data_IF_712070969427
#
_entry.id   IF_712070969427
#
_cell.length_a   1.000
_cell.length_b   1.000
_cell.length_c   1.000
_cell.angle_alpha   90.00
_cell.angle_beta   90.00
_cell.angle_gamma   90.00
#
_symmetry.space_group_name_H-M   'P 1'
#
loop_
_entity.id
_entity.type
_entity.pdbx_description
1 polymer ?
2 non-polymer ?
3 non-polymer ?
4 water ?
#
# COMPACT_ATOMS: atom_id res chain seq x y z
N UNK A 6 -10.59 16.35 1.91
CA UNK A 6 -9.60 15.23 1.84
C UNK A 6 -8.20 15.84 1.70
N UNK A 7 -7.11 15.19 2.19
CA UNK A 7 -5.76 15.70 1.99
C UNK A 7 -5.36 15.69 0.50
N UNK A 8 -4.71 16.75 -0.01
CA UNK A 8 -4.29 16.89 -1.43
C UNK A 8 -2.86 17.40 -1.49
N UNK A 9 -1.92 16.72 -2.17
CA UNK A 9 -2.13 15.39 -2.74
C UNK A 9 -2.54 14.38 -1.67
N UNK A 10 -3.08 13.25 -2.10
CA UNK A 10 -3.65 12.22 -1.21
C UNK A 10 -2.69 11.05 -1.17
N UNK A 11 -1.85 10.93 -0.13
CA UNK A 11 -0.87 9.86 -0.09
C UNK A 11 -1.53 8.49 -0.09
N UNK A 12 -0.85 7.56 -0.76
CA UNK A 12 -1.20 6.12 -0.77
C UNK A 12 0.03 5.34 -0.36
N UNK A 13 -0.19 4.26 0.37
CA UNK A 13 0.89 3.51 1.05
C UNK A 13 0.74 2.03 0.72
N UNK A 14 1.81 1.40 0.21
CA UNK A 14 1.86 -0.06 0.01
C UNK A 14 2.94 -0.58 0.93
N UNK A 15 2.61 -1.52 1.80
CA UNK A 15 3.64 -2.11 2.70
C UNK A 15 4.10 -3.44 2.11
N UNK A 16 5.40 -3.65 2.14
CA UNK A 16 6.01 -4.87 1.58
C UNK A 16 7.32 -5.14 2.28
N UNK A 17 7.64 -6.42 2.41
CA UNK A 17 8.92 -6.88 2.97
C UNK A 17 10.08 -6.44 2.06
N UNK A 18 11.16 -5.99 2.67
CA UNK A 18 12.38 -5.58 1.92
C UNK A 18 12.83 -6.70 0.98
N UNK A 19 12.61 -7.97 1.32
CA UNK A 19 13.05 -9.09 0.47
C UNK A 19 12.34 -9.09 -0.89
N UNK A 20 11.28 -8.31 -1.05
CA UNK A 20 10.54 -8.18 -2.32
C UNK A 20 11.11 -7.04 -3.18
N UNK A 21 11.93 -6.15 -2.63
CA UNK A 21 12.33 -4.89 -3.33
C UNK A 21 13.13 -5.20 -4.59
N UNK A 22 14.05 -6.16 -4.57
CA UNK A 22 14.84 -6.51 -5.77
C UNK A 22 13.90 -6.91 -6.92
N UNK A 23 12.89 -7.73 -6.67
CA UNK A 23 11.93 -8.16 -7.70
C UNK A 23 11.13 -6.99 -8.23
N UNK A 24 10.75 -6.06 -7.36
CA UNK A 24 10.00 -4.85 -7.80
C UNK A 24 10.89 -4.00 -8.72
N UNK A 25 12.14 -3.77 -8.32
CA UNK A 25 13.07 -2.94 -9.10
C UNK A 25 13.43 -3.64 -10.42
N UNK A 26 13.63 -4.95 -10.40
CA UNK A 26 14.01 -5.67 -11.65
C UNK A 26 12.86 -5.56 -12.66
N UNK A 27 11.61 -5.68 -12.20
CA UNK A 27 10.44 -5.63 -13.13
C UNK A 27 10.04 -4.18 -13.41
N UNK A 28 10.48 -3.26 -12.57
CA UNK A 28 10.12 -1.83 -12.63
C UNK A 28 8.69 -1.58 -12.18
N UNK A 29 8.09 -2.53 -11.48
CA UNK A 29 6.67 -2.36 -11.05
C UNK A 29 6.31 -3.33 -9.95
N UNK A 30 5.30 -2.98 -9.18
CA UNK A 30 4.52 -3.96 -8.39
C UNK A 30 3.53 -4.64 -9.34
N UNK A 31 3.34 -5.94 -9.18
CA UNK A 31 2.30 -6.70 -9.93
C UNK A 31 1.18 -7.10 -8.98
N UNK A 32 -0.07 -7.01 -9.44
CA UNK A 32 -1.25 -7.51 -8.70
C UNK A 32 -1.07 -9.00 -8.40
N UNK A 33 -1.65 -9.48 -7.33
CA UNK A 33 -1.61 -10.89 -6.89
C UNK A 33 -1.86 -11.82 -8.09
N UNK A 34 -2.89 -11.54 -8.89
CA UNK A 34 -3.35 -12.43 -9.98
C UNK A 34 -2.43 -12.32 -11.19
N UNK A 35 -1.43 -11.42 -11.15
CA UNK A 35 -0.41 -11.28 -12.23
C UNK A 35 0.89 -11.96 -11.80
N UNK A 36 0.87 -12.75 -10.73
CA UNK A 36 1.99 -13.63 -10.28
C UNK A 36 3.26 -12.82 -10.05
N UNK A 37 3.31 -11.88 -9.10
CA UNK A 37 4.58 -11.24 -8.74
C UNK A 37 5.58 -12.26 -8.21
N UNK A 38 6.89 -12.09 -8.45
CA UNK A 38 7.88 -12.97 -7.85
C UNK A 38 8.16 -12.58 -6.38
N UNK A 39 7.14 -12.67 -5.54
CA UNK A 39 7.16 -12.32 -4.10
C UNK A 39 8.15 -13.25 -3.35
N UNK A 40 8.85 -12.71 -2.38
CA UNK A 40 9.74 -13.50 -1.50
C UNK A 40 9.08 -13.64 -0.14
N UNK A 41 8.31 -12.64 0.29
CA UNK A 41 7.50 -12.73 1.54
C UNK A 41 6.14 -12.08 1.33
N UNK A 42 5.07 -12.76 1.75
CA UNK A 42 3.68 -12.27 1.70
C UNK A 42 3.24 -12.11 3.14
N UNK A 43 2.36 -11.14 3.39
CA UNK A 43 2.06 -10.75 4.81
C UNK A 43 0.55 -10.89 5.01
N UNK A 44 -0.03 -11.79 4.21
CA UNK A 44 -1.42 -12.25 4.34
C UNK A 44 -1.56 -13.04 5.66
N UNK A 45 -2.74 -12.95 6.27
CA UNK A 45 -3.17 -13.86 7.36
C UNK A 45 -3.02 -15.30 6.87
N UNK A 55 -13.80 -11.70 -4.45
CA UNK A 55 -14.38 -10.36 -4.15
C UNK A 55 -14.36 -9.50 -5.41
N UNK A 56 -15.52 -9.25 -5.99
CA UNK A 56 -15.69 -8.56 -7.28
C UNK A 56 -15.55 -7.07 -7.07
N UNK A 57 -14.95 -6.39 -8.05
CA UNK A 57 -14.85 -4.90 -8.12
C UNK A 57 -15.95 -4.40 -9.06
N UNK A 58 -17.00 -3.74 -8.53
CA UNK A 58 -18.16 -3.38 -9.35
C UNK A 58 -17.97 -2.12 -10.23
N UNK A 59 -16.81 -1.46 -10.17
CA UNK A 59 -16.46 -0.34 -11.07
C UNK A 59 -15.58 -0.86 -12.19
N UNK A 60 -15.64 -0.31 -13.41
CA UNK A 60 -14.67 -0.64 -14.44
C UNK A 60 -13.28 -0.28 -13.92
N UNK A 61 -12.22 -1.05 -14.24
CA UNK A 61 -12.27 -2.15 -15.22
C UNK A 61 -12.72 -3.52 -14.67
N UNK A 62 -13.32 -3.55 -13.49
CA UNK A 62 -13.98 -4.77 -12.98
C UNK A 62 -12.97 -5.79 -12.49
N UNK A 63 -13.22 -7.07 -12.75
CA UNK A 63 -12.43 -8.17 -12.16
C UNK A 63 -12.62 -8.25 -10.65
N UNK A 64 -11.56 -8.69 -9.95
CA UNK A 64 -11.61 -8.97 -8.48
C UNK A 64 -10.49 -8.16 -7.80
N UNK A 65 -10.54 -8.04 -6.48
CA UNK A 65 -9.55 -7.23 -5.74
C UNK A 65 -8.12 -7.65 -6.11
N UNK A 66 -7.85 -8.95 -6.25
CA UNK A 66 -6.47 -9.44 -6.47
C UNK A 66 -6.02 -9.18 -7.93
N UNK A 67 -6.85 -8.53 -8.75
CA UNK A 67 -6.42 -8.05 -10.08
C UNK A 67 -5.76 -6.68 -9.97
N UNK A 68 -5.73 -6.11 -8.77
CA UNK A 68 -5.23 -4.72 -8.54
C UNK A 68 -4.08 -4.76 -7.54
N UNK A 69 -3.14 -3.84 -7.69
CA UNK A 69 -2.12 -3.57 -6.65
C UNK A 69 -2.74 -2.66 -5.61
N UNK A 70 -2.82 -3.08 -4.33
CA UNK A 70 -3.56 -2.35 -3.32
C UNK A 70 -2.68 -1.47 -2.42
N UNK A 71 -3.25 -0.34 -2.04
CA UNK A 71 -2.61 0.66 -1.13
C UNK A 71 -3.63 0.99 -0.05
N UNK A 72 -3.13 1.36 1.12
CA UNK A 72 -3.99 2.04 2.13
C UNK A 72 -3.79 3.54 2.02
N UNK A 73 -4.64 4.28 2.71
CA UNK A 73 -4.58 5.77 2.78
C UNK A 73 -3.88 6.25 4.06
N UNK A 74 -3.36 5.33 4.85
CA UNK A 74 -2.55 5.67 6.06
C UNK A 74 -1.36 4.73 6.13
N UNK A 75 -0.27 5.22 6.76
CA UNK A 75 0.77 4.34 7.28
C UNK A 75 0.29 3.82 8.65
N UNK A 76 1.13 3.05 9.33
CA UNK A 76 0.78 2.49 10.66
C UNK A 76 -0.61 1.83 10.58
N UNK A 77 -0.83 1.02 9.55
CA UNK A 77 -2.16 0.42 9.25
C UNK A 77 -2.47 -0.73 10.20
N UNK A 78 -3.75 -1.13 10.26
CA UNK A 78 -4.13 -2.35 10.96
C UNK A 78 -3.36 -3.58 10.44
N UNK A 79 -3.10 -3.66 9.14
CA UNK A 79 -2.31 -4.78 8.56
C UNK A 79 -0.91 -4.77 9.20
N UNK A 80 -0.33 -3.59 9.36
CA UNK A 80 1.00 -3.49 10.00
C UNK A 80 0.90 -3.91 11.47
N UNK A 81 -0.20 -3.61 12.14
CA UNK A 81 -0.37 -4.05 13.54
C UNK A 81 -0.46 -5.57 13.59
N UNK A 82 -1.09 -6.20 12.59
CA UNK A 82 -1.21 -7.67 12.56
C UNK A 82 0.19 -8.27 12.34
N UNK A 83 1.02 -7.62 11.54
CA UNK A 83 2.43 -8.08 11.35
C UNK A 83 3.19 -7.91 12.66
N UNK A 84 3.10 -6.73 13.27
CA UNK A 84 3.77 -6.39 14.54
C UNK A 84 3.38 -7.41 15.63
N UNK A 85 2.14 -7.82 15.62
CA UNK A 85 1.58 -8.69 16.68
C UNK A 85 1.73 -10.17 16.34
N UNK A 86 2.34 -10.55 15.20
CA UNK A 86 2.56 -11.95 14.83
C UNK A 86 1.28 -12.66 14.39
N UNK A 87 0.21 -11.91 14.08
CA UNK A 87 -1.12 -12.45 13.68
C UNK A 87 -1.09 -12.95 12.23
N UNK A 88 -0.01 -12.67 11.50
CA UNK A 88 0.20 -13.18 10.12
C UNK A 88 0.98 -14.51 10.18
N UNK A 89 0.95 -15.31 9.11
CA UNK A 89 1.86 -16.48 9.02
C UNK A 89 3.29 -15.99 9.07
N UNK A 90 3.57 -14.84 8.46
CA UNK A 90 4.91 -14.19 8.50
C UNK A 90 5.20 -13.75 9.95
N UNK A 91 6.35 -14.17 10.50
CA UNK A 91 6.71 -13.95 11.93
C UNK A 91 7.90 -13.00 12.09
N UNK A 92 8.36 -12.37 11.03
CA UNK A 92 9.58 -11.53 11.07
C UNK A 92 9.33 -10.15 11.68
N UNK A 93 8.08 -9.79 11.93
CA UNK A 93 7.73 -8.52 12.57
C UNK A 93 7.88 -7.33 11.63
N UNK A 94 7.83 -6.13 12.22
CA UNK A 94 7.62 -4.90 11.41
C UNK A 94 8.95 -4.35 10.87
N UNK A 95 10.12 -4.68 11.45
CA UNK A 95 11.38 -3.97 11.11
C UNK A 95 11.68 -4.09 9.61
N UNK A 96 11.53 -5.25 8.96
CA UNK A 96 11.82 -5.35 7.53
C UNK A 96 10.72 -4.83 6.61
N UNK A 97 9.64 -4.29 7.16
CA UNK A 97 8.48 -3.89 6.30
C UNK A 97 8.63 -2.44 5.87
N UNK A 98 8.70 -2.25 4.56
CA UNK A 98 8.81 -0.92 3.93
C UNK A 98 7.43 -0.32 3.76
N UNK A 99 7.32 0.99 3.89
CA UNK A 99 6.15 1.72 3.35
C UNK A 99 6.57 2.34 2.02
N UNK A 100 5.91 1.95 0.93
CA UNK A 100 6.15 2.57 -0.40
C UNK A 100 5.08 3.64 -0.59
N UNK A 101 5.49 4.88 -0.80
CA UNK A 101 4.56 6.04 -0.76
C UNK A 101 4.40 6.64 -2.16
N UNK A 102 3.16 6.84 -2.57
CA UNK A 102 2.83 7.58 -3.82
C UNK A 102 1.61 8.46 -3.53
N UNK A 103 0.90 8.88 -4.55
CA UNK A 103 -0.35 9.65 -4.33
C UNK A 103 -1.40 9.20 -5.33
N UNK A 104 -2.66 9.37 -4.96
CA UNK A 104 -3.79 9.06 -5.84
C UNK A 104 -3.71 9.94 -7.08
N UNK A 105 -3.31 11.22 -6.93
CA UNK A 105 -3.25 12.17 -8.05
C UNK A 105 -2.18 11.74 -9.06
N UNK A 106 -1.04 11.24 -8.59
CA UNK A 106 0.03 10.74 -9.50
C UNK A 106 -0.50 9.63 -10.39
N UNK A 107 -1.29 8.71 -9.82
CA UNK A 107 -1.85 7.58 -10.58
C UNK A 107 -2.78 8.10 -11.67
N UNK A 108 -3.66 9.03 -11.32
CA UNK A 108 -4.56 9.67 -12.32
C UNK A 108 -3.71 10.37 -13.38
N UNK A 109 -2.72 11.14 -12.96
CA UNK A 109 -1.90 11.94 -13.91
C UNK A 109 -1.18 11.01 -14.86
N UNK A 110 -0.79 9.83 -14.39
CA UNK A 110 -0.03 8.84 -15.21
C UNK A 110 -0.96 8.10 -16.17
N UNK A 111 -2.28 8.24 -16.04
CA UNK A 111 -3.26 7.67 -16.97
C UNK A 111 -3.59 6.23 -16.64
N UNK A 112 -3.35 5.79 -15.41
CA UNK A 112 -3.55 4.37 -15.03
C UNK A 112 -4.93 4.15 -14.46
N UNK A 113 -5.61 3.04 -14.83
CA UNK A 113 -6.92 2.74 -14.26
C UNK A 113 -6.83 2.36 -12.78
N UNK A 114 -7.72 2.94 -12.00
CA UNK A 114 -7.77 2.72 -10.54
C UNK A 114 -9.22 2.72 -10.10
N UNK A 115 -9.42 2.12 -8.92
CA UNK A 115 -10.67 2.25 -8.14
C UNK A 115 -10.27 2.35 -6.68
N UNK A 116 -11.13 2.87 -5.86
CA UNK A 116 -10.82 2.92 -4.41
C UNK A 116 -12.08 2.61 -3.64
N UNK A 117 -11.88 2.16 -2.42
CA UNK A 117 -12.94 1.69 -1.52
C UNK A 117 -12.96 2.53 -0.24
N UNK A 118 -14.05 2.40 0.51
CA UNK A 118 -14.18 3.04 1.85
C UNK A 118 -13.90 2.02 2.97
N UNK A 119 -13.54 0.79 2.65
CA UNK A 119 -13.21 -0.31 3.60
C UNK A 119 -12.72 -1.51 2.81
N UNK A 120 -12.33 -2.63 3.45
CA UNK A 120 -11.94 -3.87 2.72
C UNK A 120 -13.06 -4.26 1.76
N UNK A 121 -12.79 -4.47 0.47
CA UNK A 121 -13.79 -4.63 -0.60
C UNK A 121 -14.57 -5.93 -0.50
N UNK A 122 -14.13 -6.85 0.36
CA UNK A 122 -14.84 -8.14 0.59
C UNK A 122 -16.09 -7.87 1.44
N UNK A 123 -16.14 -6.75 2.17
CA UNK A 123 -17.32 -6.45 3.04
C UNK A 123 -18.51 -6.10 2.14
N UNK A 124 -19.68 -6.66 2.43
CA UNK A 124 -20.91 -6.48 1.62
C UNK A 124 -21.28 -4.99 1.48
N UNK A 125 -21.01 -4.18 2.52
CA UNK A 125 -21.39 -2.74 2.52
C UNK A 125 -20.26 -1.89 1.95
N UNK A 126 -19.14 -2.47 1.49
CA UNK A 126 -18.04 -1.70 0.88
C UNK A 126 -18.60 -0.90 -0.30
N UNK A 127 -18.18 0.37 -0.38
CA UNK A 127 -18.48 1.25 -1.55
C UNK A 127 -17.21 1.41 -2.36
N UNK A 128 -17.38 1.44 -3.68
CA UNK A 128 -16.29 1.52 -4.68
C UNK A 128 -16.49 2.79 -5.53
N UNK A 129 -15.39 3.47 -5.83
CA UNK A 129 -15.37 4.78 -6.50
C UNK A 129 -14.28 4.80 -7.56
N UNK A 130 -14.40 5.65 -8.57
CA UNK A 130 -13.27 5.82 -9.52
C UNK A 130 -12.98 7.29 -9.80
N UNK A 131 -13.60 8.24 -9.10
CA UNK A 131 -13.33 9.69 -9.32
C UNK A 131 -12.64 10.21 -8.07
N UNK A 132 -11.58 10.99 -8.22
CA UNK A 132 -10.85 11.53 -7.04
C UNK A 132 -11.79 12.41 -6.19
N UNK A 133 -12.78 13.05 -6.78
CA UNK A 133 -13.67 13.92 -5.95
C UNK A 133 -14.42 13.05 -4.92
N UNK A 134 -14.58 11.75 -5.18
CA UNK A 134 -15.27 10.84 -4.24
C UNK A 134 -14.35 10.41 -3.10
N UNK A 135 -13.12 10.90 -3.02
CA UNK A 135 -12.32 10.67 -1.79
C UNK A 135 -13.05 11.29 -0.57
N UNK A 136 -13.93 12.26 -0.79
CA UNK A 136 -14.77 12.86 0.27
C UNK A 136 -15.71 11.83 0.93
N UNK A 137 -16.00 10.71 0.28
CA UNK A 137 -16.97 9.69 0.78
C UNK A 137 -16.30 8.76 1.82
N UNK A 138 -14.98 8.81 1.94
CA UNK A 138 -14.24 7.94 2.87
C UNK A 138 -14.38 8.47 4.29
N UNK A 139 -14.10 7.65 5.28
CA UNK A 139 -14.07 8.08 6.70
C UNK A 139 -12.64 8.50 7.06
N UNK A 140 -12.30 9.77 6.87
CA UNK A 140 -10.92 10.28 7.10
C UNK A 140 -10.61 10.36 8.60
N UNK A 141 -11.63 10.47 9.45
CA UNK A 141 -11.42 10.32 10.92
C UNK A 141 -10.82 8.93 11.20
N UNK A 142 -11.40 7.86 10.66
CA UNK A 142 -10.90 6.49 10.88
C UNK A 142 -9.51 6.36 10.24
N UNK A 143 -9.37 6.78 8.99
CA UNK A 143 -8.10 6.59 8.23
C UNK A 143 -6.96 7.23 9.02
N UNK A 144 -7.16 8.43 9.55
CA UNK A 144 -6.06 9.22 10.17
C UNK A 144 -5.93 8.90 11.66
N UNK A 145 -6.80 8.05 12.22
CA UNK A 145 -6.85 7.85 13.69
C UNK A 145 -5.62 7.10 14.18
N UNK A 146 -5.01 7.61 15.26
CA UNK A 146 -3.93 6.91 16.01
C UNK A 146 -4.56 5.95 17.04
N UNK A 147 -5.74 6.30 17.55
CA UNK A 147 -6.51 5.38 18.43
C UNK A 147 -7.65 4.81 17.60
N UNK A 148 -7.64 3.50 17.36
CA UNK A 148 -8.64 2.85 16.48
C UNK A 148 -9.11 1.51 17.07
N UNK A 149 -8.96 1.31 18.38
CA UNK A 149 -9.30 0.04 19.06
C UNK A 149 -10.81 -0.14 19.14
N UNK A 150 -11.58 0.94 19.21
CA UNK A 150 -13.03 0.84 19.46
C UNK A 150 -13.64 2.19 19.10
N UNK A 151 -14.84 2.24 18.48
CA UNK A 151 -15.63 1.06 18.12
C UNK A 151 -15.04 0.22 17.00
N UNK A 152 -15.60 -0.98 16.75
CA UNK A 152 -15.02 -1.93 15.79
C UNK A 152 -15.00 -1.40 14.36
N UNK A 153 -15.94 -0.52 14.04
CA UNK A 153 -16.01 0.10 12.68
C UNK A 153 -14.75 0.92 12.39
N UNK A 154 -14.04 1.44 13.38
CA UNK A 154 -12.84 2.27 13.06
C UNK A 154 -11.83 1.37 12.33
N UNK A 155 -11.56 0.16 12.84
CA UNK A 155 -10.61 -0.74 12.15
C UNK A 155 -11.08 -0.99 10.70
N UNK A 156 -12.38 -1.17 10.48
CA UNK A 156 -12.95 -1.48 9.15
C UNK A 156 -12.71 -0.29 8.20
N UNK A 157 -13.06 0.91 8.64
CA UNK A 157 -13.03 2.11 7.76
C UNK A 157 -11.60 2.61 7.61
N UNK A 158 -10.70 2.29 8.53
CA UNK A 158 -9.26 2.62 8.42
C UNK A 158 -8.61 1.84 7.26
N UNK A 159 -9.25 0.77 6.79
CA UNK A 159 -8.70 -0.09 5.72
C UNK A 159 -9.33 0.27 4.37
N UNK A 160 -9.86 1.48 4.19
CA UNK A 160 -10.11 2.02 2.84
C UNK A 160 -8.87 1.76 1.98
N UNK A 161 -9.05 1.39 0.72
CA UNK A 161 -7.91 1.00 -0.15
C UNK A 161 -7.99 1.71 -1.50
N UNK A 162 -6.83 1.96 -2.06
CA UNK A 162 -6.66 2.55 -3.41
C UNK A 162 -6.07 1.42 -4.26
N UNK A 163 -6.75 1.06 -5.34
CA UNK A 163 -6.50 -0.18 -6.12
C UNK A 163 -6.08 0.22 -7.53
N UNK A 164 -4.86 -0.17 -7.93
CA UNK A 164 -4.37 0.16 -9.30
C UNK A 164 -4.38 -1.11 -10.13
N UNK A 165 -5.05 -1.09 -11.27
CA UNK A 165 -5.28 -2.33 -12.04
C UNK A 165 -3.97 -2.91 -12.59
N UNK A 166 -3.75 -4.20 -12.31
CA UNK A 166 -2.75 -5.11 -12.93
C UNK A 166 -1.33 -4.82 -12.44
N UNK A 167 -0.89 -3.58 -12.49
CA UNK A 167 0.51 -3.24 -12.15
C UNK A 167 0.62 -1.79 -11.76
N UNK A 168 1.63 -1.53 -10.96
CA UNK A 168 1.91 -0.17 -10.45
C UNK A 168 3.37 0.14 -10.70
N UNK A 169 3.70 1.10 -11.57
CA UNK A 169 5.08 1.36 -11.89
C UNK A 169 5.91 1.86 -10.71
N UNK A 170 7.11 1.33 -10.58
CA UNK A 170 8.04 1.72 -9.50
C UNK A 170 8.27 3.23 -9.50
N UNK A 171 8.37 3.85 -10.67
CA UNK A 171 8.72 5.29 -10.78
C UNK A 171 7.59 6.20 -10.26
N UNK A 172 6.44 5.67 -9.89
CA UNK A 172 5.41 6.45 -9.15
C UNK A 172 5.72 6.52 -7.65
N UNK A 173 6.64 5.72 -7.12
CA UNK A 173 6.99 5.80 -5.67
C UNK A 173 7.87 7.03 -5.40
N UNK A 174 7.42 7.90 -4.49
CA UNK A 174 8.04 9.21 -4.13
C UNK A 174 8.97 9.00 -2.91
N UNK A 175 8.63 8.05 -2.05
CA UNK A 175 9.37 7.85 -0.78
C UNK A 175 9.27 6.38 -0.36
N UNK A 176 10.36 5.88 0.19
CA UNK A 176 10.39 4.58 0.93
C UNK A 176 10.61 4.93 2.40
N UNK A 177 9.63 4.63 3.25
CA UNK A 177 9.76 4.85 4.71
C UNK A 177 10.15 3.52 5.35
N UNK A 178 11.03 3.59 6.34
CA UNK A 178 11.61 2.39 7.01
C UNK A 178 11.53 2.57 8.52
N UNK A 179 11.62 1.45 9.23
CA UNK A 179 11.58 1.43 10.71
C UNK A 179 12.91 1.89 11.32
N UNK A 180 14.05 1.60 10.67
CA UNK A 180 15.38 1.71 11.32
C UNK A 180 16.46 2.13 10.33
N UNK A 181 17.55 2.66 10.88
CA UNK A 181 18.75 3.03 10.11
C UNK A 181 19.23 1.82 9.30
N UNK A 182 19.34 0.66 9.93
CA UNK A 182 19.90 -0.54 9.28
C UNK A 182 19.04 -0.90 8.06
N UNK A 183 17.72 -0.79 8.15
CA UNK A 183 16.86 -1.15 7.00
C UNK A 183 16.98 -0.06 5.93
N UNK A 184 17.08 1.21 6.33
CA UNK A 184 17.28 2.31 5.39
C UNK A 184 18.53 2.08 4.57
N UNK A 185 19.58 1.61 5.24
CA UNK A 185 20.87 1.35 4.56
C UNK A 185 20.73 0.17 3.61
N UNK A 186 20.00 -0.88 4.03
CA UNK A 186 19.79 -2.06 3.15
C UNK A 186 18.99 -1.62 1.91
N UNK A 187 18.01 -0.74 2.08
CA UNK A 187 17.20 -0.27 0.92
C UNK A 187 18.10 0.45 -0.08
N UNK A 188 18.98 1.33 0.41
CA UNK A 188 19.92 2.06 -0.49
C UNK A 188 20.86 1.08 -1.18
N UNK A 189 21.34 0.05 -0.50
CA UNK A 189 22.19 -0.98 -1.17
C UNK A 189 21.44 -1.61 -2.35
N UNK A 190 20.16 -1.93 -2.16
CA UNK A 190 19.34 -2.61 -3.20
C UNK A 190 19.09 -1.61 -4.34
N UNK A 191 18.76 -0.37 -4.02
CA UNK A 191 18.48 0.66 -5.06
C UNK A 191 19.72 0.82 -5.94
N UNK A 192 20.90 0.77 -5.33
CA UNK A 192 22.18 0.97 -6.06
C UNK A 192 22.49 -0.22 -6.97
N UNK A 193 21.85 -1.38 -6.81
CA UNK A 193 21.99 -2.52 -7.77
C UNK A 193 21.19 -2.27 -9.05
N UNK A 194 20.29 -1.30 -9.05
CA UNK A 194 19.44 -0.91 -10.21
C UNK A 194 19.60 0.59 -10.44
N UNK A 195 20.78 1.02 -10.93
CA UNK A 195 21.05 2.44 -11.16
C UNK A 195 20.10 3.07 -12.18
N UNK A 196 19.42 2.29 -13.01
CA UNK A 196 18.43 2.83 -13.98
C UNK A 196 17.09 3.11 -13.28
N UNK A 197 16.81 2.46 -12.14
CA UNK A 197 15.53 2.60 -11.39
C UNK A 197 15.51 3.94 -10.66
N UNK A 198 14.34 4.58 -10.58
CA UNK A 198 14.17 5.83 -9.82
C UNK A 198 14.65 5.58 -8.39
N UNK A 199 15.37 6.54 -7.81
CA UNK A 199 15.87 6.42 -6.43
C UNK A 199 15.04 7.40 -5.61
N UNK A 200 13.92 6.95 -5.01
CA UNK A 200 13.13 7.84 -4.17
C UNK A 200 13.89 8.17 -2.89
N UNK A 201 13.41 9.14 -2.13
CA UNK A 201 14.02 9.42 -0.81
C UNK A 201 13.72 8.24 0.10
N UNK A 202 14.67 7.95 0.99
CA UNK A 202 14.51 6.89 2.02
C UNK A 202 14.52 7.61 3.36
N UNK A 203 13.47 7.43 4.15
CA UNK A 203 13.21 8.16 5.41
C UNK A 203 12.95 7.15 6.54
N UNK A 204 13.65 7.28 7.66
CA UNK A 204 13.29 6.56 8.91
C UNK A 204 12.06 7.26 9.50
N UNK A 205 10.95 6.54 9.66
CA UNK A 205 9.71 7.10 10.24
C UNK A 205 9.18 6.15 11.29
N UNK A 206 9.78 6.21 12.48
CA UNK A 206 9.37 5.34 13.61
C UNK A 206 7.90 5.59 13.95
N UNK A 207 7.39 6.80 13.69
CA UNK A 207 5.99 7.17 14.00
C UNK A 207 5.01 6.47 13.05
N UNK A 208 5.48 5.85 11.96
CA UNK A 208 4.62 5.07 11.04
C UNK A 208 4.58 3.59 11.45
N UNK A 209 5.25 3.23 12.54
CA UNK A 209 5.35 1.84 13.04
C UNK A 209 4.82 1.80 14.46
N UNK A 210 4.65 0.59 14.96
CA UNK A 210 4.18 0.33 16.36
C UNK A 210 5.36 0.25 17.32
X LIG B 1 -0.31 -10.68 -1.45
X LIG B 1 -0.52 -11.83 -0.50
X LIG B 1 -1.18 -10.59 -2.66
X LIG B 1 1.20 -10.74 -1.87
X LIG B 1 1.69 -9.96 -2.98
X LIG B 1 3.08 -9.55 -2.62
X LIG B 1 3.90 -9.40 -3.81
X LIG B 1 3.21 -8.22 -1.86
X LIG B 1 4.14 -8.44 -0.80
X LIG B 1 3.75 -7.26 -2.92
X LIG B 1 4.44 -6.16 -2.40
X LIG B 1 4.67 -8.23 -3.66
X LIG B 1 5.11 -7.80 -4.99
X LIG B 1 4.40 -7.14 -5.96
X LIG B 1 5.08 -6.98 -7.08
X LIG B 1 6.30 -7.59 -6.83
X LIG B 1 7.45 -7.74 -7.62
X LIG B 1 7.58 -7.25 -8.85
X LIG B 1 8.46 -8.45 -7.08
X LIG B 1 8.35 -8.87 -5.82
X LIG B 1 7.32 -8.79 -4.99
X LIG B 1 6.31 -8.13 -5.56
X LIG B 1 -0.51 -9.33 -0.62
X LIG B 1 0.14 -8.58 0.63
X LIG B 1 1.08 -9.50 1.31
X LIG B 1 0.58 -7.23 0.12
X LIG B 1 -1.16 -8.28 1.50
X LIG B 1 -1.93 -9.38 2.08
X LIG B 1 -3.39 -9.07 1.85
X LIG B 1 -3.78 -7.65 2.32
X LIG B 1 -3.79 -9.15 0.35
X LIG B 1 -5.12 -9.65 0.24
X LIG B 1 -3.65 -7.70 -0.13
X LIG B 1 -4.42 -7.51 -1.32
X LIG B 1 -4.20 -6.87 1.05
X LIG B 1 -3.73 -5.45 1.07
X LIG B 1 -2.38 -5.14 1.16
X LIG B 1 -1.95 -3.82 1.14
X LIG B 1 -0.47 -3.53 1.25
X LIG B 1 -0.10 -2.41 1.58
X LIG B 1 0.36 -4.53 0.98
X LIG B 1 -2.88 -2.80 1.01
X LIG B 1 -4.21 -3.11 0.93
X LIG B 1 -4.61 -4.43 0.99
X LIG C 1 -7.89 -4.31 -0.61
X LIG C 1 -9.34 -3.75 -0.63
X LIG C 1 -10.33 -3.26 -0.79
#
# INVERSE_FOLDING_TARGET
SMKRTYPEPTPIYHITHIDNLKGILRMGKLLAHNQSPPKQRSIAYAHIQERRNRAKVPQPPGGVLHDYVPFYFCPRSPMLYAIYSGATEYQGGQEPILHLVSSAQAVHKAGLPFVFTDRHGVLSHARFFRQLEELAQLDWEAIQASYWADPPELREKKQAAFLVYKAFPWALIEEIAVYSQRVGEEVLKILKQFPEARRPRVCIRKDWYY
CNA PA O1A O2A O5B C5B C4B O4B C3B O3B C2B O2B C1B N9A C8A N7A C5A C6A N6A N1A C2A N3A C4A O3 PN O1N O2N O5D C5D C4D C4' C3D O3D C2D O2D C1D N1N C2N C3N C7N O7N N7N C4N C5N C6N
SCN S C N
#
